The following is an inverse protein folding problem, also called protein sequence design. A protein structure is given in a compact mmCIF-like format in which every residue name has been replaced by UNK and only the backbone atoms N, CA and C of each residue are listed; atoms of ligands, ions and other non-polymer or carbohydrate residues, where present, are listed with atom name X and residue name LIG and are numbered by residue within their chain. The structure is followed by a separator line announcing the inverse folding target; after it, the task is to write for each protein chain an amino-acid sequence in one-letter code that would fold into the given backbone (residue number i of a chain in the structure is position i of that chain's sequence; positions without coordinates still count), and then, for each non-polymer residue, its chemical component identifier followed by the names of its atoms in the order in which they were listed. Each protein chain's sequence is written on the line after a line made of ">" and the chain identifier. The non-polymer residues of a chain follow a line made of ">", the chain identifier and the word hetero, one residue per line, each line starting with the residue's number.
data_IF_327231431762
#
_entry.id   IF_327231431762
#
_cell.length_a   1.000
_cell.length_b   1.000
_cell.length_c   1.000
_cell.angle_alpha   90.00
_cell.angle_beta   90.00
_cell.angle_gamma   90.00
#
_symmetry.space_group_name_H-M   'P 1'
#
loop_
_entity.id
_entity.type
_entity.pdbx_description
1 polymer ?
#
# COMPACT_ATOMS: atom_id res chain seq x y z
N UNK A 1 -29.43 -8.62 35.12
CA UNK A 1 -28.24 -7.91 34.32
C UNK A 1 -28.43 -8.48 33.18
N UNK A 2 -29.19 -7.97 31.97
CA UNK A 2 -28.67 -8.72 30.87
C UNK A 2 -28.40 -8.15 29.52
N UNK A 3 -27.42 -8.81 29.17
CA UNK A 3 -26.26 -8.83 28.08
C UNK A 3 -27.31 -7.83 27.08
N UNK A 4 -27.48 -7.09 26.06
CA UNK A 4 -27.76 -6.91 25.15
C UNK A 4 -26.34 -6.63 24.08
N UNK A 5 -26.60 -8.29 23.47
CA UNK A 5 -25.98 -9.01 22.41
C UNK A 5 -26.28 -7.73 20.92
N UNK A 6 -25.93 -6.61 20.40
CA UNK A 6 -25.43 -5.83 19.58
C UNK A 6 -25.20 -6.57 18.26
N UNK A 7 -26.15 -7.11 17.63
CA UNK A 7 -25.70 -7.74 16.08
C UNK A 7 -24.95 -6.42 15.30
N UNK A 8 -24.02 -6.43 15.27
CA UNK A 8 -23.38 -5.37 14.03
C UNK A 8 -22.88 -6.07 12.80
N UNK A 9 -24.05 -5.70 12.40
CA UNK A 9 -24.48 -6.04 10.56
C UNK A 9 -23.22 -5.67 10.17
N UNK A 10 -22.37 -6.20 9.54
CA UNK A 10 -21.08 -6.09 8.57
C UNK A 10 -22.14 -5.45 7.49
N UNK A 11 -21.94 -4.35 7.16
CA UNK A 11 -22.47 -3.98 5.72
C UNK A 11 -20.76 -4.81 4.89
N UNK A 12 -21.43 -5.00 3.78
CA UNK A 12 -20.57 -5.41 2.60
C UNK A 12 -20.33 -4.04 2.04
N UNK A 13 -18.60 -3.48 2.69
CA UNK A 13 -17.88 -2.42 1.60
C UNK A 13 -17.34 -3.21 0.47
N UNK A 14 -17.68 -2.74 -0.73
CA UNK A 14 -16.63 -2.91 -1.78
C UNK A 14 -15.26 -3.11 -1.71
N UNK A 15 -14.93 -3.84 -1.37
CA UNK A 15 -13.58 -3.92 -1.63
C UNK A 15 -12.62 -4.25 -2.67
N UNK A 16 -12.93 -3.37 -3.49
CA UNK A 16 -11.91 -3.34 -4.85
C UNK A 16 -10.54 -2.81 -4.44
N UNK A 17 -10.36 -3.95 -4.67
CA UNK A 17 -8.25 -3.96 -4.81
C UNK A 17 -7.79 -4.18 -3.39
N UNK A 18 -8.47 -4.87 -2.59
CA UNK A 18 -7.51 -5.85 -1.45
C UNK A 18 -8.37 -7.47 -2.55
N UNK A 19 -7.15 -7.83 -2.75
CA UNK A 19 -7.06 -9.18 -3.42
C UNK A 19 -7.88 -10.27 -3.37
N UNK A 20 -8.87 -11.13 -4.39
CA UNK A 20 -9.54 -12.15 -4.25
C UNK A 20 -8.86 -12.78 -2.55
N UNK A 21 -9.64 -13.33 -2.06
CA UNK A 21 -9.75 -14.45 -1.04
C UNK A 21 -8.56 -15.31 -0.49
N UNK A 22 -7.65 -15.40 -1.76
CA UNK A 22 -6.28 -16.37 -1.99
C UNK A 22 -5.72 -16.19 -1.08
N UNK A 23 -5.39 -16.80 0.06
CA UNK A 23 -4.57 -17.45 1.14
C UNK A 23 -2.94 -15.93 0.20
N UNK A 24 -2.87 -14.81 1.50
CA UNK A 24 -1.68 -14.29 1.99
C UNK A 24 -0.72 -14.47 1.85
N UNK A 25 -0.13 -15.54 1.28
CA UNK A 25 1.15 -15.88 1.23
C UNK A 25 2.14 -15.14 1.22
N UNK A 26 2.95 -15.23 2.74
CA UNK A 26 4.11 -14.31 3.16
C UNK A 26 4.86 -14.01 1.66
N UNK A 27 5.15 -12.57 0.92
CA UNK A 27 6.09 -12.50 0.00
C UNK A 27 7.29 -11.99 0.44
N UNK A 28 8.40 -12.68 0.11
CA UNK A 28 9.41 -13.12 0.24
C UNK A 28 10.22 -11.82 -1.02
N UNK A 29 9.69 -11.09 -1.58
CA UNK A 29 9.88 -10.66 -3.24
C UNK A 29 9.99 -9.26 -2.51
N UNK A 30 10.67 -8.82 -3.40
CA UNK A 30 11.07 -6.88 -3.53
C UNK A 30 11.55 -6.45 -4.47
N UNK A 31 10.77 -5.37 -5.51
CA UNK A 31 11.59 -4.57 -6.00
C UNK A 31 11.98 -3.05 -5.78
N UNK A 32 13.19 -3.19 -6.45
CA UNK A 32 13.82 -2.07 -6.53
C UNK A 32 14.21 -1.35 -7.63
N UNK A 33 14.02 0.13 -7.69
CA UNK A 33 14.49 1.02 -8.85
C UNK A 33 15.81 1.27 -8.76
N UNK A 34 16.58 0.79 -9.92
CA UNK A 34 17.81 1.20 -10.24
C UNK A 34 18.08 2.31 -10.63
N UNK A 35 17.66 2.41 -12.06
CA UNK A 35 17.63 3.98 -12.48
C UNK A 35 16.40 4.38 -13.16
N UNK A 36 16.44 5.66 -13.36
CA UNK A 36 15.49 6.22 -14.66
C UNK A 36 15.88 7.02 -15.73
N UNK A 37 15.60 7.09 -16.80
CA UNK A 37 16.45 7.48 -17.59
C UNK A 37 15.35 8.13 -18.79
N UNK A 38 15.56 9.17 -19.30
CA UNK A 38 16.50 10.11 -19.01
C UNK A 38 16.09 10.91 -17.05
N UNK A 39 16.50 11.54 -16.57
CA UNK A 39 16.74 11.93 -14.98
C UNK A 39 15.20 12.74 -14.98
N UNK A 40 14.60 12.84 -13.92
CA UNK A 40 13.51 13.05 -13.95
C UNK A 40 13.29 14.64 -13.43
N UNK A 41 12.57 15.53 -13.83
CA UNK A 41 12.63 16.94 -13.40
C UNK A 41 12.17 16.93 -11.89
N UNK A 42 12.51 18.52 -10.86
CA UNK A 42 11.93 18.64 -9.86
C UNK A 42 10.51 18.23 -9.77
N UNK A 43 9.77 17.67 -9.04
CA UNK A 43 8.38 17.65 -9.01
C UNK A 43 8.28 16.25 -9.78
N UNK A 44 8.67 15.72 -10.08
CA UNK A 44 8.42 14.15 -10.61
C UNK A 44 8.95 13.10 -9.60
N UNK A 45 8.23 12.15 -9.22
CA UNK A 45 9.11 11.09 -8.10
C UNK A 45 8.57 9.64 -8.66
N UNK A 46 9.28 8.45 -8.31
CA UNK A 46 8.73 7.39 -8.56
C UNK A 46 9.61 6.36 -7.55
N UNK A 47 8.93 5.65 -7.09
CA UNK A 47 8.84 4.45 -6.51
C UNK A 47 7.71 3.34 -5.82
N UNK A 48 8.52 2.26 -5.55
CA UNK A 48 7.91 0.83 -4.86
C UNK A 48 7.40 0.50 -4.11
N UNK A 49 5.59 0.57 -3.88
CA UNK A 49 5.27 0.93 -1.97
C UNK A 49 4.84 -0.72 -2.30
N UNK A 50 5.10 -1.47 -0.57
CA UNK A 50 4.57 -2.57 -0.11
C UNK A 50 5.17 -3.75 -0.75
N UNK A 51 7.01 -3.63 -1.31
CA UNK A 51 7.88 -4.61 -1.56
C UNK A 51 7.89 -4.17 -3.01
N UNK A 52 6.95 -5.21 -3.68
CA UNK A 52 6.75 -5.12 -4.95
C UNK A 52 5.76 -5.16 -5.76
N UNK A 53 4.81 -4.43 -4.82
CA UNK A 53 3.53 -4.53 -4.91
C UNK A 53 2.40 -3.79 -5.97
N UNK A 54 3.31 -2.41 -5.49
CA UNK A 54 2.81 -1.13 -6.53
C UNK A 54 3.98 -0.56 -7.22
N UNK A 55 3.96 0.18 -8.23
CA UNK A 55 4.46 1.03 -8.70
C UNK A 55 3.93 2.57 -7.87
N UNK A 56 4.44 3.55 -7.60
CA UNK A 56 3.78 4.67 -7.53
C UNK A 56 4.33 6.18 -8.47
N UNK A 57 3.94 6.87 -9.04
CA UNK A 57 4.24 7.91 -9.64
C UNK A 57 3.49 9.14 -9.27
N UNK A 58 4.49 9.94 -8.42
CA UNK A 58 3.68 11.82 -8.38
C UNK A 58 4.06 12.62 -9.39
N UNK A 59 3.59 13.21 -9.34
CA UNK A 59 4.03 14.60 -10.23
C UNK A 59 3.29 15.98 -9.53
N UNK A 60 4.05 16.81 -9.79
CA UNK A 60 3.52 18.22 -9.54
C UNK A 60 4.08 19.35 -10.50
N UNK A 61 2.79 19.75 -11.09
CA UNK A 61 2.87 20.41 -12.47
C UNK A 61 3.93 20.25 -13.39
N UNK A 62 3.94 18.11 -13.80
CA UNK A 62 4.26 17.68 -15.40
C UNK A 62 3.48 17.10 -15.56
N UNK A 63 3.61 17.27 -17.26
CA UNK A 63 2.06 15.86 -17.49
C UNK A 63 2.78 14.50 -17.59
N UNK A 64 2.18 13.96 -17.06
CA UNK A 64 3.05 12.46 -16.85
C UNK A 64 2.37 11.24 -17.36
N UNK A 65 2.38 10.44 -18.95
CA UNK A 65 1.79 9.19 -19.05
C UNK A 65 2.65 8.23 -19.22
N UNK A 66 1.76 7.23 -18.48
CA UNK A 66 2.46 5.62 -18.37
C UNK A 66 1.95 4.98 -19.58
N UNK A 67 2.42 4.14 -19.85
CA UNK A 67 2.54 3.49 -20.46
C UNK A 67 2.18 1.71 -20.53
N UNK A 68 1.51 1.23 -20.82
CA UNK A 68 0.68 -0.58 -20.77
C UNK A 68 1.79 -1.14 -21.55
N UNK A 69 0.59 -2.37 -20.95
CA UNK A 69 1.70 -3.59 -21.87
C UNK A 69 1.92 -3.92 -23.45
N UNK A 70 0.77 -3.11 -24.14
CA UNK A 70 0.74 -2.84 -25.56
C UNK A 70 1.38 -1.61 -25.81
N UNK A 71 2.23 -0.96 -25.60
CA UNK A 71 2.55 0.39 -25.55
C UNK A 71 1.40 1.46 -25.85
N UNK A 72 0.13 1.04 -25.33
CA UNK A 72 -0.86 1.92 -25.28
C UNK A 72 -0.73 2.84 -24.11
N UNK A 73 -1.62 4.02 -24.18
CA UNK A 73 -1.66 4.91 -22.91
C UNK A 73 -2.62 4.34 -22.25
N UNK A 74 -2.13 3.96 -20.63
CA UNK A 74 -2.63 3.26 -19.70
C UNK A 74 -3.62 4.36 -18.43
N UNK A 75 -2.08 4.96 -17.62
CA UNK A 75 -2.74 6.37 -16.74
C UNK A 75 -1.91 7.67 -17.48
N UNK A 76 -2.20 8.85 -17.16
CA UNK A 76 -2.29 9.90 -17.23
C UNK A 76 -2.63 11.04 -16.20
N UNK A 77 -1.48 11.65 -15.43
CA UNK A 77 -1.61 12.44 -14.63
C UNK A 77 -0.82 14.11 -15.21
N UNK A 78 -2.21 14.64 -14.94
CA UNK A 78 -2.34 16.36 -15.90
C UNK A 78 -1.42 17.13 -15.10
N UNK A 79 -0.75 18.31 -15.41
CA UNK A 79 -0.36 19.27 -14.91
C UNK A 79 -1.01 19.80 -13.72
N UNK A 80 -2.50 19.65 -13.84
CA UNK A 80 -3.33 20.34 -12.64
C UNK A 80 -3.28 19.16 -11.52
N UNK A 81 -2.79 17.86 -11.61
CA UNK A 81 -2.95 17.21 -10.55
C UNK A 81 -4.24 16.07 -11.03
N UNK A 82 -4.56 16.26 -11.83
CA UNK A 82 -5.62 15.20 -12.22
C UNK A 82 -5.60 13.79 -12.59
N UNK A 83 -5.64 12.98 -12.09
CA UNK A 83 -5.09 11.37 -12.21
C UNK A 83 -6.60 10.65 -13.05
N UNK A 84 -5.78 10.40 -14.55
CA UNK A 84 -6.66 9.17 -15.33
C UNK A 84 -6.12 8.02 -15.36
N UNK A 85 -7.21 6.69 -15.89
CA UNK A 85 -7.18 5.20 -15.88
C UNK A 85 -7.63 5.61 -17.49
N UNK A 86 -6.96 4.95 -18.20
CA UNK A 86 -7.45 4.18 -19.87
C UNK A 86 -7.98 3.04 -19.65
N UNK A 87 -9.91 2.87 -19.33
CA UNK A 87 -10.25 1.97 -19.24
C UNK A 87 -10.93 1.38 -20.19
N UNK A 88 -10.49 1.85 -21.57
CA UNK A 88 -9.98 1.02 -23.06
C UNK A 88 -8.66 0.26 -23.44
N UNK A 89 -8.04 0.11 -22.17
CA UNK A 89 -6.75 -0.51 -22.28
C UNK A 89 -6.66 -2.06 -21.59
N UNK A 90 -6.60 -2.44 -22.12
CA UNK A 90 -6.05 -3.89 -21.94
C UNK A 90 -5.17 -3.82 -20.03
N UNK A 91 -4.52 -3.02 -20.14
CA UNK A 91 -3.59 -3.41 -19.01
C UNK A 91 -4.22 -2.86 -18.08
N UNK A 92 -5.48 -1.81 -18.16
CA UNK A 92 -6.22 -1.64 -16.96
C UNK A 92 -6.67 -3.12 -16.56
N UNK A 93 -7.47 -3.59 -17.41
CA UNK A 93 -8.07 -5.15 -17.35
C UNK A 93 -7.00 -6.10 -16.61
N UNK A 94 -6.04 -5.97 -17.05
CA UNK A 94 -4.96 -6.75 -16.62
C UNK A 94 -4.51 -6.75 -14.69
N UNK A 95 -4.19 -5.37 -14.77
CA UNK A 95 -3.89 -4.79 -13.35
C UNK A 95 -4.98 -4.59 -12.69
N UNK A 96 -6.32 -5.47 -12.90
CA UNK A 96 -7.42 -5.63 -12.31
C UNK A 96 -7.36 -6.62 -11.17
N UNK A 97 -6.48 -7.94 -11.85
CA UNK A 97 -6.09 -9.45 -11.02
C UNK A 97 -4.64 -8.81 -10.78
N UNK A 98 -4.24 -9.62 -9.45
CA UNK A 98 -3.32 -9.52 -9.03
C UNK A 98 -2.33 -10.57 -9.48
N UNK A 99 -3.20 -11.25 -10.10
CA UNK A 99 -2.12 -12.65 -11.27
C UNK A 99 -2.17 -12.63 -12.56
N UNK A 100 -3.32 -11.92 -12.96
CA UNK A 100 -3.39 -11.05 -14.36
C UNK A 100 -3.87 -12.77 -14.97
N UNK A 101 -4.59 -13.44 -14.37
CA UNK A 101 -5.43 -14.07 -14.84
C UNK A 101 -6.70 -14.01 -15.26
N UNK A 102 -6.83 -12.65 -16.51
CA UNK A 102 -8.42 -12.33 -17.15
C UNK A 102 -8.01 -13.08 -18.57
N UNK A 103 -9.15 -13.51 -18.79
CA UNK A 103 -9.53 -13.63 -19.75
C UNK A 103 -10.03 -12.35 -20.73
N UNK A 104 -8.49 -11.97 -21.54
CA UNK A 104 -8.57 -11.03 -22.87
C UNK A 104 -9.12 -11.38 -23.72
N UNK A 105 -9.85 -12.75 -24.51
CA UNK A 105 -9.76 -13.10 -25.78
C UNK A 105 -10.80 -12.37 -26.17
N UNK A 106 -11.86 -12.05 -25.68
CA UNK A 106 -12.96 -10.93 -26.21
C UNK A 106 -12.42 -9.48 -25.99
N UNK A 107 -11.44 -8.91 -25.11
CA UNK A 107 -11.17 -7.67 -25.35
C UNK A 107 -10.95 -6.97 -26.36
N UNK A 108 -11.46 -5.85 -26.90
CA UNK A 108 -11.48 -5.12 -28.23
C UNK A 108 -11.02 -3.73 -27.30
N UNK A 109 -9.36 -3.57 -28.00
CA UNK A 109 -8.92 -2.21 -27.35
C UNK A 109 -9.71 -1.34 -28.39
N UNK A 110 -9.69 -0.14 -27.34
CA UNK A 110 -10.30 1.15 -28.26
C UNK A 110 -9.61 1.92 -29.04
N UNK A 111 -9.52 2.31 -29.60
CA UNK A 111 -8.65 3.14 -30.94
C UNK A 111 -8.13 4.65 -30.35
N UNK A 112 -9.04 5.09 -29.57
CA UNK A 112 -8.73 5.81 -28.58
C UNK A 112 -8.94 5.87 -27.18
N UNK A 113 -8.19 6.36 -26.30
CA UNK A 113 -8.08 6.51 -25.14
C UNK A 113 -9.85 6.21 -23.97
N UNK A 114 -10.36 5.78 -23.28
CA UNK A 114 -11.64 6.01 -22.55
C UNK A 114 -10.87 6.20 -21.41
N UNK A 115 -10.71 7.71 -21.18
CA UNK A 115 -10.33 8.17 -19.89
C UNK A 115 -11.44 7.99 -18.85
N UNK A 116 -10.92 7.36 -17.75
CA UNK A 116 -11.93 7.90 -16.52
C UNK A 116 -11.01 8.31 -14.93
N UNK A 117 -11.49 9.58 -14.29
CA UNK A 117 -10.43 10.04 -13.47
C UNK A 117 -10.87 9.45 -12.24
N UNK A 118 -9.57 9.11 -11.08
CA UNK A 118 -9.16 8.57 -10.12
C UNK A 118 -8.66 9.07 -9.51
N UNK A 119 -8.40 10.37 -9.54
CA UNK A 119 -7.76 11.15 -8.50
C UNK A 119 -7.31 12.42 -8.88
N UNK A 120 -6.85 13.68 -7.89
CA UNK A 120 -6.97 14.61 -8.40
C UNK A 120 -5.79 15.49 -7.25
N UNK A 121 -4.65 14.29 -6.74
CA UNK A 121 -3.53 14.50 -5.96
C UNK A 121 -2.28 14.58 -7.06
N UNK A 122 -2.07 14.83 -8.13
CA UNK A 122 -0.86 13.86 -8.82
C UNK A 122 -0.62 12.70 -8.53
N UNK A 123 -0.96 11.96 -8.09
CA UNK A 123 -0.47 10.74 -7.79
C UNK A 123 -0.83 9.47 -8.06
N UNK A 124 -0.27 8.89 -9.32
CA UNK A 124 -0.66 7.75 -9.67
C UNK A 124 -0.15 6.27 -8.95
N UNK A 125 -0.90 5.38 -8.27
CA UNK A 125 -0.36 3.73 -8.11
C UNK A 125 -1.27 2.65 -8.90
N UNK A 126 -0.36 1.85 -9.19
CA UNK A 126 -1.33 0.71 -9.96
C UNK A 126 -0.28 -0.59 -9.67
N UNK A 127 -0.97 -1.77 -9.72
CA UNK A 127 -0.23 -2.90 -9.54
C UNK A 127 0.25 -3.59 -10.69
N UNK A 128 1.53 -3.27 -11.32
CA UNK A 128 2.14 -3.43 -12.50
C UNK A 128 2.49 -4.92 -12.18
N UNK A 129 2.19 -5.84 -13.27
CA UNK A 129 2.87 -7.24 -13.51
C UNK A 129 4.48 -7.33 -14.06
N UNK A 130 5.30 -6.02 -14.22
CA UNK A 130 6.08 -6.02 -14.77
C UNK A 130 6.96 -6.44 -13.75
N UNK A 131 6.67 -5.44 -12.28
CA UNK A 131 7.67 -5.21 -11.14
C UNK A 131 7.37 -6.24 -10.25
N UNK A 132 6.22 -7.09 -10.27
CA UNK A 132 5.76 -8.13 -9.30
C UNK A 132 5.72 -9.56 -9.47
N UNK A 133 6.14 -10.13 -8.46
CA UNK A 133 6.43 -11.77 -8.82
C UNK A 133 4.80 -12.39 -9.15
N UNK A 134 4.49 -12.88 -10.16
CA UNK A 134 2.83 -12.86 -10.67
C UNK A 134 2.74 -14.61 -10.38
N UNK A 135 3.82 -15.38 -9.52
CA UNK A 135 3.20 -16.70 -9.25
C UNK A 135 2.86 -16.45 -7.62
N UNK A 136 1.81 -18.09 -7.34
CA UNK A 136 1.62 -17.78 -5.51
C UNK A 136 2.53 -18.80 -5.35
N UNK A 137 3.61 -19.63 -6.13
CA UNK A 137 4.78 -20.27 -5.68
C UNK A 137 6.06 -19.31 -5.48
N UNK A 138 7.08 -19.59 -4.76
CA UNK A 138 8.24 -18.85 -4.19
C UNK A 138 9.00 -19.11 -5.28
N UNK A 139 9.69 -17.99 -5.67
CA UNK A 139 10.72 -17.54 -7.23
C UNK A 139 11.75 -18.91 -6.77
N UNK A 140 12.44 -18.99 -7.56
CA UNK A 140 14.22 -19.29 -7.71
C UNK A 140 14.93 -18.21 -8.14
N UNK A 141 15.91 -17.40 -7.10
CA UNK A 141 16.73 -16.80 -7.67
C UNK A 141 17.89 -17.04 -8.45
N UNK A 142 18.54 -16.46 -9.31
CA UNK A 142 19.09 -16.71 -10.70
C UNK A 142 20.74 -16.62 -10.33
N UNK A 143 20.76 -16.01 -9.11
CA UNK A 143 22.17 -15.92 -8.66
C UNK A 143 22.03 -15.92 -7.11
N UNK A 144 23.07 -15.32 -6.31
CA UNK A 144 23.89 -15.46 -4.80
C UNK A 144 22.86 -14.32 -4.22
N UNK A 145 22.93 -13.47 -4.72
CA UNK A 145 22.21 -12.01 -4.11
C UNK A 145 20.59 -12.17 -4.37
N UNK A 146 20.08 -13.29 -5.20
CA UNK A 146 18.40 -13.58 -4.48
C UNK A 146 17.95 -12.68 -5.74
N UNK A 147 18.73 -12.03 -7.22
CA UNK A 147 18.18 -11.77 -8.32
C UNK A 147 16.74 -12.69 -8.94
N UNK A 148 15.58 -11.97 -9.05
CA UNK A 148 14.33 -12.85 -9.80
C UNK A 148 14.07 -12.92 -11.59
N UNK A 149 14.36 -11.13 -11.58
CA UNK A 149 13.99 -10.92 -12.73
C UNK A 149 14.13 -9.30 -12.42
N UNK A 150 14.75 -8.71 -13.99
CA UNK A 150 15.15 -7.20 -14.31
C UNK A 150 14.02 -7.27 -15.16
N UNK A 151 13.48 -5.65 -14.52
CA UNK A 151 12.38 -4.94 -15.45
C UNK A 151 12.38 -3.55 -15.45
N UNK A 152 11.61 -3.01 -16.54
CA UNK A 152 11.56 -1.67 -16.93
C UNK A 152 10.11 -1.74 -17.11
N UNK A 153 9.69 -0.16 -16.94
CA UNK A 153 8.42 0.60 -17.03
C UNK A 153 8.67 1.82 -18.13
N UNK A 154 8.39 1.51 -18.96
CA UNK A 154 8.22 2.99 -20.09
C UNK A 154 6.67 4.22 -19.53
N UNK A 155 7.33 5.25 -19.53
CA UNK A 155 6.46 6.37 -19.23
C UNK A 155 7.08 7.48 -20.15
N UNK A 156 6.22 8.59 -20.33
CA UNK A 156 7.01 10.26 -20.87
C UNK A 156 6.53 11.16 -19.48
N UNK A 157 7.35 12.28 -19.78
CA UNK A 157 7.08 13.65 -18.51
C UNK A 157 6.83 14.50 -19.35
N UNK A 158 6.06 15.07 -19.89
CA UNK A 158 6.56 16.87 -20.72
C UNK A 158 6.51 16.07 -22.39
N UNK A 159 5.94 15.10 -22.79
CA UNK A 159 6.06 14.05 -23.66
C UNK A 159 7.47 13.51 -23.93
N UNK A 160 8.86 13.66 -23.15
CA UNK A 160 9.72 12.52 -22.80
C UNK A 160 9.78 11.86 -22.77
N UNK A 161 10.03 10.70 -23.78
CA UNK A 161 10.10 9.68 -23.48
C UNK A 161 10.94 8.78 -22.35
N UNK A 162 10.29 8.45 -21.30
CA UNK A 162 11.57 8.18 -20.18
C UNK A 162 10.97 6.16 -20.06
N UNK A 163 12.26 5.54 -19.19
CA UNK A 163 12.08 4.25 -18.56
C UNK A 163 12.60 4.48 -17.09
N UNK A 164 11.98 3.43 -16.67
CA UNK A 164 12.34 3.26 -15.10
C UNK A 164 12.77 1.96 -14.99
N UNK A 165 14.00 1.21 -14.59
CA UNK A 165 14.45 -0.22 -14.60
C UNK A 165 14.66 -0.25 -13.27
N UNK A 166 14.25 -1.65 -12.88
CA UNK A 166 15.08 -2.33 -11.87
C UNK A 166 15.17 -3.79 -12.02
N UNK A 167 15.19 -3.88 -10.42
CA UNK A 167 15.10 -5.79 -10.41
C UNK A 167 14.01 -6.15 -9.18
N UNK A 168 13.87 -7.39 -9.35
CA UNK A 168 12.73 -7.98 -8.28
C UNK A 168 14.23 -9.15 -7.64
N UNK A 169 14.48 -8.96 -6.30
CA UNK A 169 14.53 -9.78 -5.43
C UNK A 169 13.86 -10.65 -4.69
N UNK A 170 14.71 -11.47 -4.69
CA UNK A 170 13.73 -12.75 -3.81
C UNK A 170 15.03 -12.53 -2.17
N UNK A 171 14.09 -12.23 -0.88
CA UNK A 171 14.54 -11.67 0.28
C UNK A 171 14.69 -12.98 0.92
N UNK A 172 15.59 -13.09 1.85
CA UNK A 172 15.76 -14.30 2.90
C UNK A 172 14.64 -13.83 3.75
N UNK A 173 14.03 -15.07 4.23
CA UNK A 173 13.14 -15.23 4.86
C UNK A 173 13.11 -14.52 6.63
N UNK A 174 12.56 -13.92 7.25
CA UNK A 174 12.42 -13.07 8.20
C UNK A 174 12.97 -14.50 9.83
N UNK A 175 14.11 -14.29 10.01
CA UNK A 175 14.07 -15.19 11.88
C UNK A 175 12.90 -15.42 12.42
N UNK A 176 12.45 -16.87 12.73
CA UNK A 176 11.65 -16.91 13.49
C UNK A 176 12.07 -16.19 15.31
N UNK A 177 13.50 -16.34 15.38
CA UNK A 177 13.64 -15.68 16.28
C UNK A 177 12.60 -13.99 16.78
N UNK A 178 13.02 -13.46 16.14
CA UNK A 178 12.62 -11.89 15.86
C UNK A 178 10.77 -12.26 16.28
N UNK A 179 10.03 -13.05 15.56
CA UNK A 179 8.55 -13.59 16.43
C UNK A 179 8.16 -14.00 17.71
N UNK A 180 9.39 -14.87 17.66
CA UNK A 180 9.38 -15.39 19.38
C UNK A 180 9.74 -14.08 20.92
N UNK A 181 10.69 -13.17 20.01
CA UNK A 181 10.85 -12.01 21.08
C UNK A 181 9.69 -11.12 21.23
N UNK A 182 9.35 -10.97 19.62
CA UNK A 182 8.28 -9.89 19.86
C UNK A 182 7.02 -10.31 20.99
N UNK A 183 6.76 -11.58 20.45
CA UNK A 183 5.96 -12.17 21.54
C UNK A 183 6.29 -12.24 23.29
N UNK A 184 7.21 -12.85 23.67
CA UNK A 184 8.01 -12.46 24.52
C UNK A 184 7.68 -10.64 25.30
N UNK A 185 7.80 -9.95 24.28
CA UNK A 185 8.02 -8.77 24.80
C UNK A 185 6.29 -8.34 25.36
N UNK A 186 5.67 -8.67 23.97
CA UNK A 186 3.90 -8.81 24.17
C UNK A 186 3.64 -9.26 25.26
N UNK A 187 4.14 -10.65 26.18
CA UNK A 187 3.67 -11.14 27.66
C UNK A 187 4.31 -10.72 28.28
N UNK A 188 5.34 -9.76 28.60
CA UNK A 188 6.40 -9.02 29.44
C UNK A 188 4.81 -7.22 29.79
N UNK A 189 5.08 -7.32 28.61
CA UNK A 189 3.59 -5.74 29.08
C UNK A 189 2.74 -6.46 29.37
N UNK A 190 1.79 -7.52 29.08
CA UNK A 190 0.81 -8.08 29.20
C UNK A 190 0.83 -8.32 31.15
N UNK A 191 2.04 -9.02 31.49
CA UNK A 191 2.60 -8.75 33.08
C UNK A 191 2.67 -8.11 33.65
N UNK A 192 3.25 -6.41 33.38
CA UNK A 192 3.31 -5.28 33.68
C UNK A 192 2.33 -4.84 33.91
N UNK A 193 1.51 -4.98 32.65
CA UNK A 193 0.22 -4.08 32.80
C UNK A 193 -0.69 -4.27 34.02
N UNK A 194 -0.64 -6.02 35.02
CA UNK A 194 -1.52 -6.06 35.67
C UNK A 194 -0.63 -5.25 37.08
N UNK A 195 0.73 -5.45 36.92
CA UNK A 195 1.61 -5.38 38.46
C UNK A 195 1.51 -3.43 38.42
N UNK A 196 1.86 -2.49 37.33
CA UNK A 196 1.87 -1.47 36.84
C UNK A 196 0.78 -0.47 36.18
N UNK A 197 -0.40 -0.46 36.53
CA UNK A 197 -1.73 0.19 35.40
C UNK A 197 -1.35 1.27 35.18
N UNK A 198 -0.80 2.56 35.75
CA UNK A 198 -0.51 3.62 35.49
C UNK A 198 0.44 3.62 34.40
N UNK A 199 1.72 3.05 34.80
CA UNK A 199 3.07 2.60 33.08
C UNK A 199 2.26 2.55 31.94
N UNK A 200 1.16 1.13 31.95
CA UNK A 200 0.84 0.54 31.17
C UNK A 200 -0.02 1.81 29.96
N UNK A 201 -1.08 2.30 31.26
CA UNK A 201 -1.76 3.02 30.28
C UNK A 201 -1.20 4.64 29.74
N UNK A 202 0.06 4.86 30.23
CA UNK A 202 1.02 5.90 29.78
C UNK A 202 1.52 5.48 28.23
N UNK A 203 2.25 4.17 28.54
CA UNK A 203 2.40 3.49 26.91
C UNK A 203 1.86 3.30 26.16
N UNK A 204 0.73 2.80 26.20
CA UNK A 204 -0.38 2.48 25.31
C UNK A 204 -0.56 3.81 24.56
N UNK A 205 -0.82 4.72 25.82
CA UNK A 205 -1.44 5.79 24.84
C UNK A 205 -0.03 7.01 23.64
N UNK A 206 0.85 6.51 24.21
CA UNK A 206 2.90 6.68 23.43
C UNK A 206 2.30 6.50 22.27
N UNK A 207 2.32 4.72 22.35
CA UNK A 207 2.18 3.95 21.47
C UNK A 207 0.87 4.12 20.23
N UNK A 208 -0.49 4.40 21.02
CA UNK A 208 -1.30 4.66 20.36
C UNK A 208 -1.41 6.59 19.35
N UNK A 209 -0.76 7.27 20.48
CA UNK A 209 -0.66 8.51 19.10
C UNK A 209 0.37 8.24 17.97
N UNK A 210 1.58 7.42 18.51
CA UNK A 210 2.33 6.81 17.73
C UNK A 210 1.39 6.39 16.00
N UNK A 211 1.07 5.40 16.51
CA UNK A 211 0.27 4.81 15.25
C UNK A 211 -0.83 6.03 14.92
N UNK A 212 -1.14 6.81 15.39
CA UNK A 212 -1.79 7.96 14.78
C UNK A 212 -0.45 8.73 13.32
N UNK A 213 0.05 8.85 13.99
CA UNK A 213 0.75 9.86 13.17
C UNK A 213 1.23 8.87 12.17
N UNK A 214 1.52 7.85 11.94
CA UNK A 214 2.13 6.86 10.80
C UNK A 214 0.95 6.34 10.46
N UNK A 215 0.10 6.25 11.00
CA UNK A 215 -1.74 6.35 10.24
C UNK A 215 -2.02 7.38 9.24
N UNK A 216 -1.85 8.63 9.48
CA UNK A 216 -2.00 9.79 9.08
C UNK A 216 -1.34 10.01 8.33
N UNK A 217 0.44 9.59 7.89
CA UNK A 217 1.24 9.65 6.97
C UNK A 217 0.80 8.65 5.93
N UNK A 218 0.84 7.78 6.20
CA UNK A 218 0.34 6.77 5.60
C UNK A 218 -0.81 6.70 4.28
N UNK A 219 -2.12 7.51 5.08
CA UNK A 219 -3.43 8.23 4.84
C UNK A 219 -2.71 9.11 3.40
N UNK A 220 -2.51 9.91 3.77
CA UNK A 220 -2.26 11.24 3.20
C UNK A 220 -1.12 10.83 1.75
N UNK A 221 -0.45 10.08 1.95
CA UNK A 221 0.37 9.11 1.04
C UNK A 221 0.00 8.51 0.31
N UNK A 222 -1.31 8.20 -0.01
CA UNK A 222 -2.10 7.25 -0.85
C UNK A 222 -3.12 8.16 -1.91
N UNK A 223 -2.84 7.91 -2.70
CA UNK A 223 -3.49 8.34 -4.05
C UNK A 223 -5.48 8.07 -3.78
N UNK A 224 -5.96 9.29 -4.13
CA UNK A 224 -7.60 9.55 -3.57
C UNK A 224 -8.41 8.15 -4.10
N UNK A 225 -8.05 7.41 -5.17
CA UNK A 225 -8.67 6.55 -5.67
C UNK A 225 -8.40 5.10 -4.52
N UNK A 226 -7.21 5.03 -3.94
CA UNK A 226 -6.81 3.84 -3.17
C UNK A 226 -6.99 3.99 -1.42
N UNK A 227 -7.81 5.78 -1.36
CA UNK A 227 -7.71 5.76 0.28
C UNK A 227 -9.29 4.53 0.36
N UNK A 228 -8.85 3.85 1.63
CA UNK A 228 -9.86 2.83 1.87
C UNK A 228 -9.99 4.00 3.76
N UNK A 229 -11.49 3.66 3.99
CA UNK A 229 -11.61 4.10 5.35
C UNK A 229 -10.96 4.11 6.10
N UNK A 230 -10.18 5.19 6.89
CA UNK A 230 -8.74 5.21 8.19
C UNK A 230 -8.84 4.57 9.44
N UNK A 231 -9.03 2.91 8.98
CA UNK A 231 -9.48 2.32 10.17
C UNK A 231 -8.26 2.32 11.35
N UNK A 232 -7.26 1.90 10.78
CA UNK A 232 -5.68 2.12 11.57
C UNK A 232 -5.63 3.71 12.54
N UNK A 233 -5.89 4.08 11.67
CA UNK A 233 -6.25 5.51 12.37
C UNK A 233 -7.48 5.97 13.27
N UNK A 234 -8.15 5.67 12.87
CA UNK A 234 -9.34 5.35 13.73
C UNK A 234 -9.25 4.98 15.50
N UNK A 235 -8.61 3.16 15.08
CA UNK A 235 -8.45 2.32 16.22
C UNK A 235 -7.63 2.76 16.88
N UNK A 236 -6.05 3.57 16.85
CA UNK A 236 -5.15 4.28 17.49
C UNK A 236 -5.92 5.32 18.06
N UNK A 237 -6.57 6.13 17.38
CA UNK A 237 -7.47 7.60 17.97
C UNK A 237 -8.33 6.81 19.26
N UNK A 238 -9.18 5.67 18.91
CA UNK A 238 -9.66 4.76 19.45
C UNK A 238 -9.27 4.75 21.54
N UNK A 239 -7.88 4.45 20.97
CA UNK A 239 -7.43 3.39 21.82
C UNK A 239 -6.62 4.68 22.96
N UNK A 240 -6.62 5.88 21.91
CA UNK A 240 -5.52 7.02 22.79
C UNK A 240 -6.67 7.78 23.85
N UNK A 241 -7.64 7.92 23.40
CA UNK A 241 -8.47 8.58 24.08
C UNK A 241 -8.93 7.44 25.55
N UNK A 242 -8.97 5.85 25.45
CA UNK A 242 -9.88 5.26 26.57
C UNK A 242 -8.21 5.29 27.45
N UNK A 243 -6.86 5.73 26.67
CA UNK A 243 -5.97 5.05 27.80
C UNK A 243 -5.85 6.68 28.22
N UNK A 244 -5.99 8.01 28.08
CA UNK A 244 -5.99 9.21 28.32
C UNK A 244 -7.17 9.42 29.51
N UNK A 245 -8.50 8.93 29.23
CA UNK A 245 -9.69 8.72 30.40
C UNK A 245 -9.50 7.90 31.19
N UNK A 246 -8.69 6.69 31.02
CA UNK A 246 -8.63 5.61 32.21
C UNK A 246 -7.43 6.29 33.28
N UNK A 247 -6.23 6.90 32.49
CA UNK A 247 -5.33 8.11 33.41
C UNK A 247 -6.06 8.95 34.22
N UNK A 248 -6.94 9.67 33.60
CA UNK A 248 -7.60 10.51 34.50
C UNK A 248 -8.42 10.87 35.41
N UNK A 249 -9.04 9.09 35.13
CA UNK A 249 -10.14 8.45 36.29
C UNK A 249 -9.20 7.84 37.30
N UNK A 250 -7.84 7.32 37.12
CA UNK A 250 -7.55 7.15 38.11
C UNK A 250 -6.57 8.03 38.84
N UNK A 251 -6.76 9.15 38.45
CA UNK A 251 -6.06 10.64 39.31
C UNK A 251 -6.70 11.01 40.27
N UNK A 252 -8.07 10.83 40.12
CA UNK A 252 -9.40 11.58 40.50
C UNK A 252 -9.36 10.58 41.95
N UNK A 253 -9.50 9.39 41.44
CA UNK A 253 -9.98 8.12 42.42
C UNK A 253 -8.93 7.61 43.41
N UNK A 254 -7.98 8.57 43.70
CA UNK A 254 -6.98 8.48 44.20
C UNK A 254 -6.53 9.85 44.81
N UNK A 255 -7.43 10.86 44.73
CA UNK A 255 -7.32 12.05 45.52
C UNK A 255 -8.58 12.23 46.56
N UNK A 256 -9.61 11.49 46.26
CA UNK A 256 -10.58 11.22 47.36
C UNK A 256 -10.51 10.02 48.09
#
# INVERSE_FOLDING_TARGET
>A
MRLILGLLSVLPFPVQHMGSGDSVQPRDTVSVIESVTPALPDGVDVDIVGSDTFVRVRSVGHDVMITGYQNEPYMHIKTTGDVFVNDGSQTTLINGNRYGNVDTSNFVESPTPVWRKIGTNGTAMWHDHRVHWMSPKRPAPIDTIGTVVEWKVPFSVDGIATTMTGTLFLRHKASVLWWLAGFAALLCAVVLSVRRRREFFVATFLMSVVGVVIGAIQYVGLPDGARITPLILMFSAGASVIAATSMFMQRRGQAS
#
